data_IF_394536174276
#
_entry.id   IF_394536174276
#
_cell.length_a   1.000
_cell.length_b   1.000
_cell.length_c   1.000
_cell.angle_alpha   90.00
_cell.angle_beta   90.00
_cell.angle_gamma   90.00
#
_symmetry.space_group_name_H-M   'P 1'
#
loop_
_entity.id
_entity.type
_entity.pdbx_description
1 polymer ?
#
# COMPACT_ATOMS: atom_id res chain seq x y z
N UNK A 1 0.60 18.27 16.21
CA UNK A 1 0.87 17.11 17.02
C UNK A 1 1.60 15.70 16.96
N UNK A 2 0.56 14.83 15.56
CA UNK A 2 0.84 13.25 15.42
C UNK A 2 2.47 13.21 14.80
N UNK A 3 3.19 14.38 14.24
CA UNK A 3 4.72 14.18 13.22
C UNK A 3 5.79 14.52 14.25
N UNK A 4 5.21 14.95 15.91
CA UNK A 4 6.35 15.43 16.60
C UNK A 4 6.45 14.27 18.22
N UNK A 5 5.41 13.46 18.15
CA UNK A 5 5.15 12.38 18.94
C UNK A 5 5.12 10.90 18.35
N UNK A 6 5.05 10.81 17.02
CA UNK A 6 5.37 9.89 15.94
C UNK A 6 6.93 8.89 15.85
N UNK A 7 6.62 7.69 16.57
CA UNK A 7 7.87 6.61 16.59
C UNK A 7 8.19 6.24 15.38
N UNK A 8 7.37 6.33 14.18
CA UNK A 8 7.77 6.36 13.19
C UNK A 8 8.83 6.91 11.85
N UNK A 9 9.33 6.53 10.82
CA UNK A 9 10.27 7.67 10.37
C UNK A 9 9.59 9.00 9.55
N UNK A 10 10.12 9.90 9.60
CA UNK A 10 9.08 11.50 9.28
C UNK A 10 8.48 10.96 8.25
N UNK A 11 8.99 10.59 6.65
CA UNK A 11 8.44 10.01 5.81
C UNK A 11 7.31 9.50 5.86
N UNK A 12 7.17 8.21 6.42
CA UNK A 12 5.87 7.49 6.82
C UNK A 12 5.15 8.31 7.30
N UNK A 13 5.60 9.21 8.57
CA UNK A 13 4.59 10.28 9.54
C UNK A 13 3.86 10.74 8.47
N UNK A 14 4.17 11.45 7.63
CA UNK A 14 4.06 12.64 6.64
C UNK A 14 3.10 11.67 5.65
N UNK A 15 3.32 10.76 5.24
CA UNK A 15 2.82 9.83 4.26
C UNK A 15 1.16 9.58 5.71
N UNK A 16 1.26 9.30 6.02
CA UNK A 16 0.26 8.47 6.96
C UNK A 16 -0.98 9.67 7.30
N UNK A 17 -0.08 10.97 7.41
CA UNK A 17 -0.66 12.55 7.41
C UNK A 17 -1.41 13.01 6.34
N UNK A 18 -0.81 12.79 5.02
CA UNK A 18 -1.29 12.87 4.12
C UNK A 18 -2.31 12.35 3.47
N UNK A 19 -2.42 10.51 3.94
CA UNK A 19 -3.18 9.98 3.06
C UNK A 19 -4.43 9.92 4.01
N UNK A 20 -4.43 9.68 5.55
CA UNK A 20 -5.40 9.39 6.38
C UNK A 20 -5.90 10.21 7.53
N UNK A 21 -4.86 11.79 7.43
CA UNK A 21 -5.33 12.53 8.09
C UNK A 21 -5.44 12.34 9.70
N UNK A 22 -6.43 12.47 10.27
CA UNK A 22 -6.75 12.54 11.48
C UNK A 22 -6.70 10.89 12.03
N UNK A 23 -6.80 9.98 10.91
CA UNK A 23 -6.63 8.72 11.41
C UNK A 23 -5.13 8.54 11.23
N UNK A 24 -4.31 9.04 11.00
CA UNK A 24 -2.70 8.60 11.32
C UNK A 24 -2.62 8.02 12.57
N UNK A 25 -3.00 8.54 13.61
CA UNK A 25 -2.70 8.44 14.75
C UNK A 25 -3.34 7.07 15.17
N UNK A 26 -4.36 6.63 14.57
CA UNK A 26 -4.97 5.58 15.15
C UNK A 26 -4.54 4.17 13.93
N UNK A 27 -3.80 4.62 13.00
CA UNK A 27 -3.17 3.36 12.36
C UNK A 27 -1.58 3.49 12.87
N UNK A 28 -0.91 4.20 13.15
CA UNK A 28 0.12 3.85 14.19
C UNK A 28 0.53 3.21 15.08
N UNK A 29 -0.73 3.72 15.69
CA UNK A 29 -1.11 2.47 17.20
C UNK A 29 -1.14 1.57 17.06
N UNK A 30 -2.14 1.05 16.12
CA UNK A 30 -2.67 -0.13 15.47
C UNK A 30 -1.18 -0.67 14.83
N UNK A 31 -0.12 -0.12 14.13
CA UNK A 31 1.02 -0.79 13.41
C UNK A 31 1.85 -1.15 14.88
N UNK A 32 2.03 -0.48 15.69
CA UNK A 32 2.46 -0.86 17.21
C UNK A 32 2.02 -2.01 17.71
N UNK A 33 0.70 -2.00 18.09
CA UNK A 33 -0.06 -3.05 18.15
C UNK A 33 0.03 -4.62 17.54
N UNK A 34 0.17 -4.50 16.23
CA UNK A 34 0.25 -5.72 15.13
C UNK A 34 1.74 -5.87 14.68
N UNK A 35 2.63 -5.17 15.44
CA UNK A 35 3.74 -5.11 15.20
C UNK A 35 4.14 -5.46 13.31
N UNK A 36 3.21 -3.85 12.92
CA UNK A 36 3.16 -4.00 11.20
C UNK A 36 4.07 -2.52 10.84
N UNK A 37 4.87 -1.88 11.56
CA UNK A 37 5.48 -0.62 11.85
C UNK A 37 6.59 -0.75 10.54
N UNK A 38 6.81 -1.99 9.73
CA UNK A 38 7.56 -1.98 9.05
C UNK A 38 7.52 -1.78 7.54
N UNK A 39 8.07 -0.68 7.23
CA UNK A 39 7.99 0.44 5.94
C UNK A 39 7.86 -0.56 4.29
N UNK A 40 6.88 -0.99 3.77
CA UNK A 40 7.15 -2.13 2.54
C UNK A 40 7.08 -1.15 1.22
N UNK A 41 6.81 0.33 0.99
CA UNK A 41 7.33 0.80 -0.20
C UNK A 41 7.86 2.01 0.11
N UNK A 42 9.34 1.93 0.01
CA UNK A 42 10.02 3.68 0.27
C UNK A 42 9.82 4.67 -0.19
N UNK A 43 9.31 4.61 -1.44
CA UNK A 43 9.19 5.62 -2.55
C UNK A 43 8.04 6.46 -1.79
N UNK A 44 6.98 5.49 -0.94
CA UNK A 44 6.01 6.40 -0.37
C UNK A 44 6.08 6.96 0.96
N UNK A 45 6.24 5.79 1.33
CA UNK A 45 6.65 5.72 3.16
C UNK A 45 5.57 4.87 3.76
N UNK A 46 4.73 4.03 2.98
CA UNK A 46 4.03 3.47 3.36
C UNK A 46 4.26 1.94 4.11
N UNK A 47 3.46 1.91 5.00
CA UNK A 47 4.23 0.36 6.39
C UNK A 47 2.44 -0.80 6.15
N UNK A 48 3.47 -1.89 6.45
CA UNK A 48 2.56 -3.17 6.43
C UNK A 48 1.46 -3.30 6.96
N UNK A 49 0.89 -2.23 8.22
CA UNK A 49 0.04 -2.18 8.62
C UNK A 49 -1.28 -1.14 8.14
N UNK A 50 -0.99 -0.93 7.20
CA UNK A 50 -2.08 -0.09 5.97
C UNK A 50 -2.65 -1.34 5.36
N UNK A 51 -2.22 -2.27 5.27
CA UNK A 51 -2.52 -3.10 4.22
C UNK A 51 -4.24 -3.69 5.41
N UNK A 52 -3.60 -4.73 6.16
CA UNK A 52 -4.93 -4.95 7.06
C UNK A 52 -5.71 -3.99 7.26
N UNK A 53 -5.39 -2.39 7.96
CA UNK A 53 -6.31 -1.84 8.21
C UNK A 53 -7.28 -1.29 6.77
N UNK A 54 -6.67 -1.19 5.43
CA UNK A 54 -7.38 -1.05 4.30
C UNK A 54 -8.73 -2.08 4.37
N UNK A 55 -8.90 -3.63 4.24
CA UNK A 55 -9.49 -4.66 4.33
C UNK A 55 -10.39 -4.35 5.29
N UNK A 56 -9.85 -4.07 6.71
CA UNK A 56 -10.57 -4.59 7.64
C UNK A 56 -11.72 -2.92 8.24
N UNK A 57 -10.85 -2.09 8.08
CA UNK A 57 -11.69 -0.67 8.48
C UNK A 57 -12.00 -0.17 6.91
N UNK A 58 -11.46 -0.32 5.97
CA UNK A 58 -11.77 0.63 4.55
C UNK A 58 -13.15 -0.33 3.79
N UNK A 59 -12.74 -0.86 4.26
CA UNK A 59 -13.78 -2.10 3.29
C UNK A 59 -12.99 -2.57 2.07
N UNK A 60 -11.59 -2.56 2.21
CA UNK A 60 -11.03 -3.11 0.36
C UNK A 60 -11.82 -4.49 0.06
N UNK A 61 -11.67 -4.58 -0.91
CA UNK A 61 -11.95 -6.03 -1.52
C UNK A 61 -11.27 -6.82 -2.75
N UNK A 62 -10.24 -6.04 -2.98
CA UNK A 62 -8.92 -6.06 -3.89
C UNK A 62 -7.77 -5.31 -3.26
N UNK A 63 -6.57 -6.60 -3.83
CA UNK A 63 -5.02 -5.36 -4.06
C UNK A 63 -5.27 -4.36 -4.90
N UNK A 64 -5.86 -4.12 -5.80
CA UNK A 64 -6.06 -2.85 -6.76
C UNK A 64 -6.46 -1.65 -5.80
N UNK A 65 -7.64 -2.11 -4.96
CA UNK A 65 -8.57 -1.38 -4.32
C UNK A 65 -7.80 -0.49 -3.13
N UNK A 66 -7.13 -1.35 -2.27
CA UNK A 66 -6.19 -1.13 -1.49
C UNK A 66 -5.28 -0.28 -1.91
N UNK A 67 -4.45 -0.97 -2.74
CA UNK A 67 -2.87 -0.08 -3.29
C UNK A 67 -3.13 0.94 -4.07
N UNK A 68 -4.32 0.92 -5.40
CA UNK A 68 -4.44 2.25 -5.74
C UNK A 68 -6.01 3.50 -4.89
N UNK A 69 -6.21 3.10 -4.27
CA UNK A 69 -7.69 4.04 -3.84
C UNK A 69 -7.52 4.45 -2.15
N UNK A 70 -6.61 3.73 -1.40
CA UNK A 70 -6.74 3.52 0.40
C UNK A 70 -5.49 3.98 0.31
N UNK A 71 -4.33 3.53 0.28
CA UNK A 71 -3.11 3.94 0.65
C UNK A 71 -2.39 4.52 -0.46
N UNK A 72 -2.86 5.36 -1.75
CA UNK A 72 -2.58 6.06 -2.29
C UNK A 72 -0.85 6.07 -2.88
N UNK A 73 -0.32 4.60 -2.92
CA UNK A 73 0.87 4.15 -3.22
C UNK A 73 0.99 3.87 -4.82
N UNK A 74 -0.66 3.48 -5.64
CA UNK A 74 -0.94 3.23 -6.82
C UNK A 74 -0.76 4.76 -7.87
N UNK A 75 -0.33 5.58 -6.69
CA UNK A 75 -0.24 7.52 -7.86
C UNK A 75 1.43 7.69 -7.79
N UNK A 76 1.87 6.94 -7.05
CA UNK A 76 3.56 6.79 -7.11
C UNK A 76 4.41 6.66 -8.07
N UNK A 77 5.59 7.15 -8.38
CA UNK A 77 6.05 6.56 -9.84
C UNK A 77 6.36 5.55 -10.36
N UNK A 78 6.19 4.70 -9.79
CA UNK A 78 5.64 2.89 -10.15
C UNK A 78 4.71 2.92 -10.20
N UNK A 79 3.98 3.22 -9.81
CA UNK A 79 2.14 3.14 -9.74
C UNK A 79 1.97 1.85 -8.91
N UNK A 80 2.71 1.80 -8.32
CA UNK A 80 2.23 0.81 -6.70
C UNK A 80 3.45 -0.93 -7.10
N UNK A 81 3.62 -0.91 -8.49
CA UNK A 81 4.37 -2.30 -8.81
C UNK A 81 5.69 -2.10 -8.78
N UNK A 82 5.54 -3.50 -8.19
CA UNK A 82 7.26 -4.12 -7.25
C UNK A 82 6.63 -4.22 -5.96
N UNK A 83 6.94 -3.17 -5.17
CA UNK A 83 5.78 -3.30 -3.48
C UNK A 83 4.39 -4.22 -3.45
N UNK A 84 3.86 -4.73 -4.81
CA UNK A 84 2.45 -5.05 -5.19
C UNK A 84 2.60 -6.93 -4.50
N UNK A 85 3.89 -7.23 -4.54
CA UNK A 85 4.04 -8.75 -4.29
C UNK A 85 4.12 -8.65 -2.68
N UNK A 86 4.93 -7.59 -1.94
CA UNK A 86 4.83 -7.86 -0.45
C UNK A 86 3.79 -7.37 0.53
N UNK A 87 3.01 -6.65 -0.73
CA UNK A 87 1.93 -5.94 -0.03
C UNK A 87 1.03 -7.24 -0.01
N UNK A 88 0.75 -7.99 -1.02
CA UNK A 88 0.20 -9.19 -0.84
C UNK A 88 0.54 -10.18 -0.38
N UNK A 89 2.07 -10.23 0.28
CA UNK A 89 2.95 -11.47 1.20
C UNK A 89 1.85 -10.45 2.24
N UNK A 90 1.74 -9.63 2.84
CA UNK A 90 1.75 -9.04 4.06
C UNK A 90 -0.31 -9.65 4.42
N UNK A 91 -0.86 -9.27 3.35
CA UNK A 91 -2.10 -9.37 3.21
C UNK A 91 -2.66 -10.97 3.73
N UNK A 92 -1.78 -11.80 2.98
CA UNK A 92 -1.73 -13.23 3.64
C UNK A 92 -0.84 -13.55 5.50
N UNK A 93 -0.01 -12.90 5.73
CA UNK A 93 -0.04 -12.72 6.97
C UNK A 93 -0.77 -12.28 7.55
N UNK A 94 -1.42 -11.31 7.48
CA UNK A 94 -2.81 -10.80 8.08
C UNK A 94 -4.21 -10.83 7.97
N UNK A 95 -4.55 -11.03 6.81
CA UNK A 95 -5.38 -11.73 6.32
C UNK A 95 -6.04 -12.51 6.52
N UNK A 96 -5.11 -13.78 6.41
CA UNK A 96 -5.23 -15.62 6.15
C UNK A 96 -5.56 -15.85 4.37
N UNK A 97 -5.20 -15.30 3.65
CA UNK A 97 -5.29 -14.84 2.27
C UNK A 97 -4.23 -16.34 2.17
N UNK A 98 -4.81 -17.58 1.48
CA UNK A 98 -4.23 -18.03 0.63
C UNK A 98 -3.28 -18.11 -0.40
N UNK A 99 -2.20 -19.04 -1.02
CA UNK A 99 -1.22 -18.79 -1.92
C UNK A 99 -2.12 -18.25 -3.35
N UNK A 100 -2.85 -19.25 -3.93
CA UNK A 100 -4.17 -18.63 -5.24
C UNK A 100 -4.66 -17.63 -4.94
N UNK A 101 -4.87 -17.30 -3.79
CA UNK A 101 -5.83 -15.73 -3.83
C UNK A 101 -4.62 -14.70 -3.78
N UNK A 102 -3.86 -14.56 -3.43
CA UNK A 102 -2.57 -13.93 -3.50
C UNK A 102 -1.93 -14.01 -4.81
N UNK A 103 -1.32 -15.00 -5.52
CA UNK A 103 -1.09 -14.71 -6.70
C UNK A 103 -2.16 -13.95 -7.81
N UNK A 104 -3.18 -14.57 -7.77
CA UNK A 104 -4.38 -14.09 -8.59
C UNK A 104 -4.64 -12.28 -8.28
N UNK A 105 -4.45 -12.25 -7.26
CA UNK A 105 -4.81 -10.71 -6.79
C UNK A 105 -3.64 -9.55 -7.35
N UNK A 106 -2.20 -10.44 -7.09
CA UNK A 106 -1.10 -9.51 -7.98
C UNK A 106 -1.20 -9.69 -9.12
N UNK A 107 -1.65 -10.73 -10.06
CA UNK A 107 -1.56 -10.66 -11.52
C UNK A 107 -2.71 -9.67 -11.95
N UNK A 108 -3.99 -9.44 -11.19
CA UNK A 108 -5.17 -8.87 -11.14
C UNK A 108 -4.96 -7.30 -11.44
N UNK A 109 -3.99 -6.99 -9.91
CA UNK A 109 -3.10 -5.36 -9.92
C UNK A 109 -2.60 -5.25 -11.40
N UNK A 110 -1.58 -6.12 -11.75
CA UNK A 110 -0.66 -5.59 -12.55
C UNK A 110 -1.61 -5.31 -13.53
N UNK A 111 -2.27 -6.15 -14.06
CA UNK A 111 -3.65 -5.75 -15.22
C UNK A 111 -4.03 -4.65 -15.04
N UNK A 112 -4.72 -4.38 -13.55
CA UNK A 112 -5.02 -2.54 -13.49
C UNK A 112 -4.33 -1.89 -13.85
N UNK A 113 -2.91 -1.74 -13.67
CA UNK A 113 -2.00 -0.83 -13.49
C UNK A 113 -1.59 -0.72 -15.30
N UNK A 114 -1.56 -1.89 -15.86
CA UNK A 114 -1.69 -1.95 -17.37
C UNK A 114 -2.39 -1.21 -17.85
N UNK A 115 -3.63 -1.09 -17.51
CA UNK A 115 -5.10 -0.83 -18.31
C UNK A 115 -4.88 0.82 -18.19
N UNK A 116 -5.02 0.96 -17.15
CA UNK A 116 -4.83 2.87 -16.35
C UNK A 116 -3.87 3.43 -16.95
N UNK A 117 -2.39 2.95 -17.15
CA UNK A 117 -1.41 3.45 -17.63
C UNK A 117 -1.35 4.42 -18.64
N UNK A 118 -1.55 5.53 -18.98
CA UNK A 118 -1.40 6.37 -20.42
C UNK A 118 -0.23 5.31 -21.45
N UNK A 119 -1.06 4.65 -22.35
CA UNK A 119 -0.06 4.75 -24.08
C UNK A 119 1.14 5.53 -24.15
N UNK A 120 0.82 6.61 -24.05
CA UNK A 120 2.15 7.18 -24.04
C UNK A 120 3.40 7.16 -22.77
N UNK A 121 2.94 6.56 -21.54
CA UNK A 121 4.51 5.94 -21.11
C UNK A 121 4.29 4.82 -20.88
N UNK A 122 3.68 3.61 -21.52
CA UNK A 122 4.16 2.33 -22.11
C UNK A 122 5.24 1.92 -23.30
N UNK A 123 5.13 3.31 -24.07
CA UNK A 123 5.71 3.43 -25.30
C UNK A 123 7.40 4.13 -24.82
N UNK A 124 7.65 4.82 -24.06
CA UNK A 124 8.57 5.26 -24.03
C UNK A 124 9.48 4.34 -23.06
N UNK A 125 9.19 3.28 -21.78
CA UNK A 125 9.83 2.06 -21.21
C UNK A 125 10.11 1.01 -22.35
N UNK A 126 9.27 0.53 -23.30
CA UNK A 126 9.83 -0.37 -24.44
C UNK A 126 10.74 -0.02 -25.09
N UNK A 127 11.48 1.29 -25.31
CA UNK A 127 12.01 2.00 -26.04
C UNK A 127 13.57 2.33 -25.39
N UNK A 128 13.64 1.80 -24.56
CA UNK A 128 14.61 2.01 -23.07
C UNK A 128 15.25 0.57 -22.96
#
# INVERSE_FOLDING_TARGET
QFLADSALPLQTSEHLLRVYGAQATRIAAYARERSLEAVIDVDSGMIAAEVPWAFEHEFARTLADAVARRTMTGLGPTAGVGPDALIATVAQATLGWDQIRVDREVAAYREWVRRYQPRVLATATASS
#
